data_IF_900753548572
#
_entry.id   IF_900753548572
#
_cell.length_a   1.000
_cell.length_b   1.000
_cell.length_c   1.000
_cell.angle_alpha   90.00
_cell.angle_beta   90.00
_cell.angle_gamma   90.00
#
_symmetry.space_group_name_H-M   'P 1'
#
loop_
_entity.id
_entity.type
_entity.pdbx_description
1 polymer ?
#
# COMPACT_ATOMS: atom_id res chain seq x y z
N UNK A 1 17.59 -22.62 -5.06
CA UNK A 1 18.81 -22.05 -4.95
C UNK A 1 19.08 -21.47 -3.75
N UNK A 2 20.23 -21.39 -3.28
CA UNK A 2 20.19 -20.72 -2.04
C UNK A 2 20.12 -19.37 -1.86
N UNK A 3 19.87 -19.10 -0.68
CA UNK A 3 19.35 -17.54 -0.59
C UNK A 3 20.42 -16.20 -0.27
N UNK A 4 20.20 -15.60 -1.31
CA UNK A 4 21.20 -14.52 -0.94
C UNK A 4 21.25 -14.17 0.38
N UNK A 5 22.48 -13.36 0.99
CA UNK A 5 22.44 -12.56 1.91
C UNK A 5 23.41 -11.65 1.75
N UNK A 6 22.88 -10.72 2.64
CA UNK A 6 23.29 -9.31 2.43
C UNK A 6 24.18 -8.93 4.27
N UNK A 7 25.49 -9.55 4.65
CA UNK A 7 25.64 -8.78 5.88
C UNK A 7 26.05 -8.00 5.75
N UNK A 8 26.82 -7.40 5.03
CA UNK A 8 27.43 -5.92 4.94
C UNK A 8 26.57 -4.94 5.27
N UNK A 9 25.52 -4.92 4.45
CA UNK A 9 24.35 -3.64 3.90
C UNK A 9 23.48 -4.17 4.92
N UNK A 10 23.20 -4.94 5.70
CA UNK A 10 22.14 -5.30 6.75
C UNK A 10 23.16 -4.68 8.07
N UNK A 11 24.26 -5.20 8.64
CA UNK A 11 24.66 -4.66 9.65
C UNK A 11 25.40 -3.26 9.77
N UNK A 12 25.23 -2.42 8.76
CA UNK A 12 25.43 -1.27 8.49
C UNK A 12 23.71 -0.32 8.45
N UNK A 13 22.69 -1.23 8.71
CA UNK A 13 21.09 -0.47 8.84
C UNK A 13 21.26 -0.12 10.01
N UNK A 14 20.59 1.50 10.25
CA UNK A 14 20.10 1.83 12.30
C UNK A 14 18.92 0.94 12.39
N UNK A 15 19.25 0.94 13.56
CA UNK A 15 17.93 0.13 14.10
C UNK A 15 16.45 0.93 14.26
N UNK A 16 15.14 0.63 13.68
CA UNK A 16 14.00 1.11 13.73
C UNK A 16 12.90 1.06 14.79
N UNK A 17 12.52 1.34 15.68
CA UNK A 17 10.70 0.80 16.18
C UNK A 17 10.12 1.52 15.84
N UNK A 18 8.65 1.44 16.49
CA UNK A 18 7.26 1.36 15.46
C UNK A 18 6.95 2.98 16.03
N UNK A 19 7.59 3.74 17.12
CA UNK A 19 7.60 4.83 18.06
C UNK A 19 8.94 5.89 17.53
N UNK A 20 9.67 5.24 16.58
CA UNK A 20 10.96 6.40 16.48
C UNK A 20 10.01 7.38 15.74
N UNK A 21 10.81 8.82 15.85
CA UNK A 21 9.92 9.79 15.76
C UNK A 21 11.07 10.93 14.87
N UNK A 22 12.26 9.78 14.31
CA UNK A 22 13.33 10.53 13.28
C UNK A 22 13.47 9.27 12.51
N UNK A 23 13.32 9.61 11.42
CA UNK A 23 13.51 8.62 9.81
C UNK A 23 15.32 8.38 9.65
N UNK A 24 16.31 7.43 10.34
CA UNK A 24 17.65 7.50 9.79
C UNK A 24 17.79 7.58 7.93
N UNK A 25 16.40 7.40 6.98
CA UNK A 25 16.46 7.43 6.03
C UNK A 25 14.99 7.61 5.28
N UNK A 26 14.43 8.21 4.52
CA UNK A 26 13.30 8.51 3.72
C UNK A 26 13.61 7.21 3.10
N UNK A 27 12.23 6.38 2.56
CA UNK A 27 12.48 5.21 1.68
C UNK A 27 12.44 5.55 0.26
N UNK A 28 12.56 6.85 -0.41
CA UNK A 28 13.29 6.58 -1.43
C UNK A 28 14.46 6.93 -1.42
N UNK A 29 15.29 7.20 -0.47
CA UNK A 29 16.87 6.93 0.09
C UNK A 29 16.96 5.70 0.20
N UNK A 30 16.06 4.75 0.99
CA UNK A 30 16.35 3.51 1.09
C UNK A 30 16.25 2.59 -0.27
N UNK A 31 15.38 3.32 -1.09
CA UNK A 31 15.22 2.74 -2.30
C UNK A 31 16.67 2.46 -3.44
N UNK A 32 17.19 3.61 -3.65
CA UNK A 32 18.03 3.97 -4.04
C UNK A 32 19.65 2.98 -3.58
N UNK A 33 19.32 2.91 -2.21
CA UNK A 33 20.74 2.10 -1.20
C UNK A 33 19.91 0.38 -2.02
N UNK A 34 19.32 0.28 -1.93
CA UNK A 34 18.45 -1.06 -2.45
C UNK A 34 19.05 -1.52 -3.93
N UNK A 35 18.57 -0.35 -4.40
CA UNK A 35 19.28 -0.80 -6.56
C UNK A 35 20.63 -1.26 -6.29
N UNK A 36 21.81 -0.73 -6.00
CA UNK A 36 22.93 -0.80 -5.87
C UNK A 36 23.54 -2.29 -5.32
N UNK A 37 22.75 -2.92 -4.33
CA UNK A 37 23.12 -3.66 -3.26
C UNK A 37 22.53 -5.10 -3.96
N UNK A 38 21.31 -5.06 -4.14
CA UNK A 38 20.60 -6.22 -4.41
C UNK A 38 20.54 -7.25 -5.38
N UNK A 39 20.78 -8.57 -5.20
CA UNK A 39 20.72 -9.40 -6.59
C UNK A 39 19.44 -9.28 -7.41
N UNK A 40 19.28 -9.05 -8.45
CA UNK A 40 18.59 -9.28 -9.71
C UNK A 40 17.42 -9.92 -8.83
N UNK A 41 17.42 -11.01 -8.55
CA UNK A 41 16.37 -11.66 -8.30
C UNK A 41 15.27 -11.14 -6.76
N UNK A 42 15.90 -10.99 -6.25
CA UNK A 42 15.46 -10.07 -4.86
C UNK A 42 15.34 -8.94 -5.44
N UNK A 43 15.88 -7.93 -6.12
CA UNK A 43 15.72 -6.73 -6.23
C UNK A 43 14.10 -6.63 -6.85
N UNK A 44 13.10 -7.72 -7.91
CA UNK A 44 12.24 -7.86 -8.49
C UNK A 44 11.21 -7.80 -7.31
N UNK A 45 11.46 -8.37 -6.20
CA UNK A 45 10.95 -8.66 -5.18
C UNK A 45 10.42 -6.75 -4.43
N UNK A 46 11.19 -5.98 -4.26
CA UNK A 46 11.40 -5.36 -3.69
C UNK A 46 10.44 -4.23 -4.84
N UNK A 47 10.95 -3.68 -6.17
CA UNK A 47 10.39 -3.65 -7.36
C UNK A 47 8.79 -3.65 -7.14
N UNK A 48 8.10 -5.15 -6.93
CA UNK A 48 6.93 -4.82 -7.13
C UNK A 48 6.25 -4.30 -5.84
N UNK A 49 7.11 -4.10 -4.41
CA UNK A 49 6.07 -2.73 -3.82
C UNK A 49 6.47 -1.71 -4.03
N UNK A 50 7.02 -1.28 -5.18
CA UNK A 50 6.73 0.23 -5.61
C UNK A 50 6.07 0.85 -6.36
N UNK A 51 5.40 -0.01 -7.24
CA UNK A 51 4.41 -0.33 -8.09
C UNK A 51 3.33 -0.01 -8.07
N UNK A 52 3.07 0.49 -6.31
CA UNK A 52 1.85 1.21 -6.18
C UNK A 52 2.39 3.07 -6.58
N UNK A 53 3.32 3.21 -6.72
CA UNK A 53 3.54 4.38 -7.38
C UNK A 53 3.28 4.69 -9.11
N UNK A 54 3.35 3.76 -9.41
CA UNK A 54 2.96 3.00 -10.74
C UNK A 54 1.71 2.99 -11.11
N UNK A 55 0.96 2.51 -10.33
CA UNK A 55 -0.56 2.22 -10.22
C UNK A 55 -0.87 3.47 -9.85
N UNK A 56 -0.29 4.44 -8.68
CA UNK A 56 -1.10 5.67 -8.52
C UNK A 56 -1.32 6.67 -10.60
N UNK A 57 0.26 6.90 -10.87
CA UNK A 57 0.27 7.21 -11.85
C UNK A 57 -0.21 6.79 -13.30
N UNK A 58 -0.78 5.71 -13.50
CA UNK A 58 -1.37 4.71 -14.77
C UNK A 58 -3.02 5.63 -14.48
N UNK A 59 -3.52 5.69 -12.58
CA UNK A 59 -4.95 6.06 -12.75
C UNK A 59 -4.94 7.71 -13.17
N UNK A 60 -3.81 8.18 -12.81
CA UNK A 60 -3.73 9.68 -12.72
C UNK A 60 -3.98 9.87 -14.30
N UNK A 61 -2.88 9.36 -15.17
CA UNK A 61 -2.66 9.55 -16.26
C UNK A 61 -3.97 9.07 -17.06
N UNK A 62 -4.47 8.29 -16.73
CA UNK A 62 -5.77 7.27 -17.56
C UNK A 62 -7.55 8.73 -17.49
N UNK A 63 -7.37 9.16 -16.36
CA UNK A 63 -8.09 10.40 -15.64
C UNK A 63 -8.21 11.45 -16.50
N UNK A 64 -6.80 11.83 -16.47
CA UNK A 64 -6.35 12.96 -17.55
C UNK A 64 -4.58 12.50 -17.75
N UNK A 65 -5.07 13.31 -19.47
CA UNK A 65 -3.68 12.92 -19.63
C UNK A 65 -2.38 13.64 -19.51
N UNK A 66 -2.85 15.10 -18.75
CA UNK A 66 -1.81 16.08 -18.30
C UNK A 66 -1.79 15.77 -17.17
N UNK A 67 -1.78 14.62 -16.66
CA UNK A 67 -1.84 15.10 -14.80
C UNK A 67 -0.37 14.81 -14.93
N UNK A 68 0.44 15.35 -13.76
CA UNK A 68 1.92 15.09 -13.10
C UNK A 68 1.69 14.18 -12.56
N UNK A 69 2.67 13.23 -12.71
CA UNK A 69 3.14 11.68 -12.38
C UNK A 69 4.01 11.89 -11.06
N UNK A 70 3.30 10.99 -10.01
CA UNK A 70 4.87 10.60 -8.87
C UNK A 70 6.42 10.22 -9.70
N UNK A 71 6.98 11.32 -9.36
CA UNK A 71 8.23 11.30 -9.98
C UNK A 71 9.05 9.90 -9.20
N UNK A 72 8.33 9.27 -8.37
CA UNK A 72 8.66 7.77 -7.62
C UNK A 72 8.34 6.38 -8.38
N UNK A 73 7.48 6.93 -9.35
CA UNK A 73 7.22 5.80 -10.03
C UNK A 73 8.48 5.38 -11.20
N UNK A 74 8.42 4.18 -11.50
CA UNK A 74 9.62 3.96 -12.39
C UNK A 74 9.01 4.19 -13.98
N UNK A 75 7.33 3.75 -14.33
CA UNK A 75 6.80 4.33 -15.88
C UNK A 75 7.05 5.63 -16.12
N UNK A 76 7.53 6.38 -17.30
CA UNK A 76 7.12 7.40 -17.34
C UNK A 76 5.71 7.77 -18.20
N UNK A 77 5.45 8.88 -18.51
CA UNK A 77 4.30 9.34 -19.06
C UNK A 77 4.18 8.43 -20.93
N UNK A 78 5.36 8.82 -21.15
CA UNK A 78 5.50 8.51 -22.65
C UNK A 78 5.38 6.46 -22.88
N UNK A 79 5.90 5.94 -21.52
CA UNK A 79 5.69 4.61 -21.39
C UNK A 79 4.22 4.32 -21.38
N UNK A 80 3.91 4.49 -20.85
CA UNK A 80 1.73 4.78 -20.54
C UNK A 80 1.25 4.84 -21.34
N UNK A 81 1.60 6.12 -22.46
CA UNK A 81 1.09 6.01 -23.70
C UNK A 81 1.28 5.77 -24.88
N UNK A 82 2.63 4.73 -24.58
CA UNK A 82 2.99 3.73 -25.81
C UNK A 82 2.25 2.68 -25.53
N UNK A 83 2.67 2.39 -24.35
CA UNK A 83 1.37 0.69 -23.87
C UNK A 83 0.17 1.18 -24.14
N UNK A 84 -0.68 2.27 -24.02
CA UNK A 84 -2.04 2.47 -23.97
C UNK A 84 -2.12 1.96 -25.52
N UNK A 85 -1.18 3.39 -26.16
CA UNK A 85 -1.34 3.01 -28.13
C UNK A 85 -0.90 1.29 -28.72
N UNK A 86 -0.52 0.79 -27.94
CA UNK A 86 -0.06 -0.64 -28.07
C UNK A 86 -1.50 -1.54 -27.80
N UNK A 87 -2.08 -1.38 -26.91
CA UNK A 87 -3.31 -2.14 -26.42
C UNK A 87 -4.64 -1.53 -27.66
N UNK A 88 -4.82 -0.76 -27.79
CA UNK A 88 -5.55 -0.51 -28.50
C UNK A 88 -5.66 -0.56 -30.25
N UNK A 89 -4.34 -1.15 -30.38
CA UNK A 89 -4.06 -2.18 -32.09
C UNK A 89 -4.01 -3.46 -31.66
N UNK A 90 -4.09 -3.89 -30.64
CA UNK A 90 -3.83 -5.45 -30.22
C UNK A 90 -2.51 -5.49 -30.78
N UNK A 91 -1.61 -4.71 -30.29
CA UNK A 91 -0.23 -5.16 -30.59
C UNK A 91 0.66 -5.62 -29.19
N UNK A 92 1.58 -6.26 -29.15
CA UNK A 92 2.15 -6.90 -27.86
C UNK A 92 3.20 -5.70 -27.00
N UNK A 93 3.02 -5.20 -26.00
CA UNK A 93 3.91 -4.51 -24.88
C UNK A 93 4.95 -5.00 -25.37
N UNK A 94 5.74 -4.27 -25.92
CA UNK A 94 7.26 -4.29 -25.64
C UNK A 94 8.25 -4.28 -24.90
N UNK A 95 7.73 -3.04 -23.62
CA UNK A 95 8.73 -3.28 -22.82
C UNK A 95 8.51 -3.91 -21.14
N UNK A 96 9.34 -4.80 -20.93
CA UNK A 96 9.07 -5.43 -20.09
C UNK A 96 8.82 -5.13 -18.50
N UNK A 97 9.19 -3.87 -17.95
CA UNK A 97 9.49 -3.30 -17.21
C UNK A 97 7.71 -2.97 -16.93
N UNK A 98 6.54 -3.20 -17.55
CA UNK A 98 5.34 -3.12 -17.86
C UNK A 98 4.56 -4.16 -17.02
N UNK A 99 3.94 -3.74 -15.59
CA UNK A 99 3.51 -5.45 -14.89
C UNK A 99 2.37 -5.80 -15.93
N UNK A 100 2.33 -7.20 -16.04
CA UNK A 100 1.42 -7.50 -16.63
C UNK A 100 -0.16 -7.24 -16.40
N UNK A 101 -0.56 -6.82 -15.14
CA UNK A 101 -1.57 -6.58 -14.44
C UNK A 101 -2.19 -5.34 -15.39
N UNK A 102 -0.71 -4.40 -15.73
CA UNK A 102 -1.49 -2.93 -16.31
C UNK A 102 -2.37 -3.48 -17.61
N UNK A 103 -2.03 -4.16 -18.72
CA UNK A 103 -2.38 -4.79 -19.91
C UNK A 103 -4.00 -4.78 -19.76
N UNK A 104 -4.29 -5.87 -18.57
CA UNK A 104 -5.43 -6.23 -18.40
C UNK A 104 -6.11 -4.99 -17.52
N UNK A 105 -5.97 -4.64 -17.04
CA UNK A 105 -6.53 -3.16 -16.39
C UNK A 105 -6.74 -2.15 -17.47
N UNK A 106 -5.74 -1.90 -18.25
CA UNK A 106 -6.07 -0.70 -19.52
C UNK A 106 -7.07 -1.01 -20.16
N UNK A 107 -6.80 -2.91 -20.68
CA UNK A 107 -8.39 -3.18 -21.41
C UNK A 107 -9.10 -2.92 -20.94
N UNK A 108 -9.94 -3.29 -19.45
CA UNK A 108 -11.02 -2.80 -18.88
C UNK A 108 -11.37 -1.46 -18.75
N UNK A 109 -10.50 -0.71 -18.58
CA UNK A 109 -10.58 1.00 -18.73
C UNK A 109 -10.79 1.19 -20.00
N UNK A 110 -10.35 1.21 -21.14
CA UNK A 110 -10.74 1.32 -22.41
C UNK A 110 -11.89 0.79 -23.13
N UNK A 111 -12.90 -0.83 -22.17
CA UNK A 111 -14.27 -0.94 -22.47
C UNK A 111 -15.11 0.12 -21.90
N UNK A 112 -16.03 0.35 -23.09
CA UNK A 112 -16.64 1.52 -22.62
C UNK A 112 -17.90 1.03 -21.85
N UNK A 113 -18.07 -0.10 -22.32
CA UNK A 113 -19.44 -1.05 -21.04
C UNK A 113 -19.22 -1.03 -19.34
N UNK A 114 -17.76 -0.99 -18.83
CA UNK A 114 -17.39 -1.26 -17.87
C UNK A 114 -17.10 0.17 -17.28
N UNK A 115 -17.60 0.61 -17.85
CA UNK A 115 -18.19 2.64 -17.00
C UNK A 115 -19.36 3.03 -16.51
N UNK A 116 -20.40 2.03 -16.93
CA UNK A 116 -21.46 1.50 -16.74
C UNK A 116 -22.03 1.36 -15.50
N UNK A 117 -21.39 0.28 -15.00
CA UNK A 117 -21.05 -0.85 -13.69
C UNK A 117 -21.35 0.04 -12.70
N UNK A 118 -20.46 1.59 -12.22
CA UNK A 118 -20.11 2.07 -11.18
C UNK A 118 -18.98 1.69 -10.56
N UNK A 119 -18.15 1.48 -11.31
CA UNK A 119 -16.79 0.65 -10.84
C UNK A 119 -16.05 1.53 -9.93
N UNK A 120 -15.19 1.20 -9.16
CA UNK A 120 -14.29 1.99 -8.00
C UNK A 120 -12.84 1.45 -8.51
N UNK A 121 -12.62 2.39 -9.80
CA UNK A 121 -11.40 1.73 -10.48
C UNK A 121 -10.24 1.67 -9.52
N UNK A 122 -9.88 2.68 -8.43
CA UNK A 122 -9.00 2.42 -7.64
C UNK A 122 -9.53 1.44 -6.54
N UNK A 123 -10.36 0.29 -6.46
CA UNK A 123 -10.50 -0.78 -5.83
C UNK A 123 -10.15 -2.16 -6.96
N UNK A 124 -10.11 -1.84 -8.27
CA UNK A 124 -10.13 -2.59 -9.07
C UNK A 124 -8.33 -2.74 -9.28
N UNK A 125 -7.81 -1.79 -9.23
CA UNK A 125 -6.24 -1.40 -9.12
C UNK A 125 -5.96 -2.07 -8.10
N UNK A 126 -6.47 -1.62 -6.93
CA UNK A 126 -5.59 -2.06 -5.69
C UNK A 126 -6.21 -4.02 -5.61
N UNK A 127 -7.06 -5.11 -6.45
CA UNK A 127 -6.92 -5.98 -6.88
C UNK A 127 -5.73 -7.03 -7.06
N UNK A 128 -5.88 -5.85 -8.82
CA UNK A 128 -4.62 -6.33 -9.74
C UNK A 128 -3.48 -6.33 -9.08
N UNK A 129 -3.15 -5.19 -8.38
CA UNK A 129 -1.80 -4.71 -7.37
C UNK A 129 -1.64 -6.05 -6.36
N UNK A 130 -2.83 -6.38 -5.53
CA UNK A 130 -2.57 -7.61 -4.46
C UNK A 130 -2.24 -8.99 -5.19
N UNK A 131 -3.05 -9.36 -6.01
CA UNK A 131 -2.91 -10.53 -6.66
C UNK A 131 -1.52 -10.62 -7.55
N UNK A 132 -0.94 -9.48 -7.80
CA UNK A 132 0.02 -9.23 -8.70
C UNK A 132 1.71 -9.61 -7.23
N UNK A 133 1.15 -9.01 -6.44
CA UNK A 133 1.75 -9.64 -5.47
C UNK A 133 1.92 -10.53 -4.30
N UNK A 134 1.05 -11.54 -4.48
CA UNK A 134 0.20 -12.94 -3.69
C UNK A 134 1.03 -13.82 -4.81
N UNK A 135 1.28 -13.57 -5.95
CA UNK A 135 2.00 -14.40 -6.53
C UNK A 135 3.57 -14.51 -7.20
N UNK A 136 4.08 -13.83 -5.69
CA UNK A 136 5.31 -14.00 -5.40
C UNK A 136 5.66 -15.62 -4.97
N UNK A 137 6.38 -15.58 -5.53
CA UNK A 137 7.10 -16.80 -4.61
C UNK A 137 7.88 -17.07 -3.17
N UNK A 138 8.05 -15.45 -2.74
CA UNK A 138 8.89 -15.60 -1.51
C UNK A 138 7.45 -15.05 -0.68
N UNK A 139 7.63 -16.16 0.47
CA UNK A 139 6.27 -16.19 1.48
C UNK A 139 6.47 -14.90 2.18
N UNK A 140 7.11 -14.14 2.79
CA UNK A 140 6.91 -12.64 3.21
C UNK A 140 6.54 -11.67 2.28
N UNK A 141 6.71 -11.54 1.51
CA UNK A 141 6.72 -10.57 0.18
C UNK A 141 5.14 -11.20 -0.28
N UNK A 142 4.67 -12.35 -0.35
CA UNK A 142 3.63 -12.78 -0.95
C UNK A 142 2.52 -12.76 0.34
N UNK A 143 3.34 -13.03 1.63
CA UNK A 143 1.90 -12.79 2.76
C UNK A 143 2.01 -11.60 3.18
N UNK A 144 2.78 -10.60 2.98
CA UNK A 144 2.42 -9.31 3.27
C UNK A 144 1.43 -8.41 2.80
N UNK A 145 1.06 -8.78 1.15
CA UNK A 145 0.04 -8.75 0.32
C UNK A 145 -0.98 -9.29 0.62
N UNK A 146 -0.88 -10.41 0.96
CA UNK A 146 -2.41 -11.44 1.65
C UNK A 146 -2.68 -10.39 2.64
N UNK A 147 -2.19 -10.45 3.63
CA UNK A 147 -2.50 -9.02 4.92
C UNK A 147 -2.82 -7.95 4.40
N UNK A 148 -2.24 -7.50 3.95
CA UNK A 148 -3.05 -6.38 3.72
C UNK A 148 -3.87 -6.14 2.88
N UNK A 149 -4.77 -6.67 1.61
CA UNK A 149 -6.32 -7.07 1.25
C UNK A 149 -6.54 -7.53 2.41
N UNK A 150 -6.33 -8.46 3.10
CA UNK A 150 -7.20 -9.13 4.60
C UNK A 150 -7.65 -7.18 5.42
N UNK A 151 -6.84 -7.28 5.66
CA UNK A 151 -7.09 -6.05 6.79
C UNK A 151 -7.79 -5.03 6.04
N UNK A 152 -8.23 -4.53 4.69
CA UNK A 152 -8.87 -4.04 3.82
C UNK A 152 -10.12 -4.14 3.76
N UNK A 153 -9.99 -5.70 3.29
CA UNK A 153 -11.45 -6.09 3.01
C UNK A 153 -11.91 -6.49 4.25
N UNK A 154 -11.65 -6.96 5.55
CA UNK A 154 -12.52 -6.76 7.24
C UNK A 154 -12.66 -6.06 7.17
N UNK A 155 -11.82 -4.99 7.02
CA UNK A 155 -12.37 -3.43 7.89
C UNK A 155 -13.69 -2.81 6.81
N UNK A 156 -13.69 -3.01 6.03
CA UNK A 156 -14.78 -3.04 4.99
C UNK A 156 -16.02 -3.48 5.63
N UNK A 157 -15.74 -4.96 5.25
CA UNK A 157 -16.92 -5.61 5.88
C UNK A 157 -17.72 -5.21 7.14
N UNK A 158 -16.52 -5.18 8.15
CA UNK A 158 -16.84 -4.73 9.65
C UNK A 158 -17.91 -3.28 9.62
N UNK A 159 -17.20 -2.29 7.89
CA UNK A 159 -17.89 -1.11 8.46
C UNK A 159 -19.33 -1.59 8.00
N UNK A 160 -19.17 -2.13 6.59
CA UNK A 160 -20.63 -2.23 5.67
C UNK A 160 -21.75 -3.04 6.69
N UNK A 161 -21.47 -3.78 7.50
CA UNK A 161 -22.48 -4.24 8.82
C UNK A 161 -22.17 -3.52 9.29
N UNK A 162 -21.70 -2.52 10.01
CA UNK A 162 -22.26 -1.32 10.92
C UNK A 162 -23.17 0.02 10.52
N UNK A 163 -22.98 -0.13 8.94
CA UNK A 163 -23.40 1.31 8.40
C UNK A 163 -24.97 0.68 7.53
N UNK A 164 -25.48 -1.20 7.79
CA UNK A 164 -26.29 -1.10 6.66
C UNK A 164 -26.14 -1.25 5.21
N UNK A 165 -24.71 -1.13 4.75
CA UNK A 165 -24.20 -1.55 3.37
C UNK A 165 -24.02 -2.73 2.99
N UNK A 166 -24.32 -3.03 1.52
CA UNK A 166 -24.23 -4.55 0.92
C UNK A 166 -22.43 -4.31 1.04
N UNK A 167 -21.92 -5.23 1.63
CA UNK A 167 -20.54 -6.15 1.89
C UNK A 167 -20.00 -6.71 0.22
N UNK A 168 -20.78 -7.09 -0.32
CA UNK A 168 -20.47 -7.65 -1.69
C UNK A 168 -20.25 -6.96 -2.65
N UNK A 169 -20.35 -5.31 -2.94
CA UNK A 169 -20.02 -4.17 -3.26
C UNK A 169 -18.49 -3.51 -2.97
N UNK A 170 -18.36 -4.00 -1.95
CA UNK A 170 -16.79 -3.45 -1.49
C UNK A 170 -15.79 -4.00 -1.10
N UNK A 171 -15.99 -5.74 -0.98
CA UNK A 171 -14.66 -6.65 -1.06
C UNK A 171 -13.44 -6.58 -1.92
N UNK A 172 -12.74 -6.69 -2.02
CA UNK A 172 -11.66 -6.67 -3.19
C UNK A 172 -11.40 -8.21 -3.18
N UNK A 173 -10.61 -8.28 -4.57
CA UNK A 173 -10.18 -9.92 -5.14
C UNK A 173 -10.60 -11.34 -4.45
N UNK A 174 -10.30 -12.61 -4.87
CA UNK A 174 -10.83 -13.50 -4.70
C UNK A 174 -10.30 -14.41 -4.19
N UNK A 175 -9.75 -13.74 -2.93
CA UNK A 175 -8.80 -14.97 -2.00
C UNK A 175 -9.88 -15.49 -1.07
N UNK A 176 -9.55 -16.35 0.13
CA UNK A 176 -10.45 -17.24 0.42
C UNK A 176 -10.80 -16.40 1.27
N UNK A 177 -10.00 -15.34 2.15
CA UNK A 177 -11.05 -14.42 2.97
C UNK A 177 -12.22 -13.67 2.59
N UNK A 178 -11.58 -13.09 1.19
CA UNK A 178 -13.11 -12.27 0.40
C UNK A 178 -14.11 -13.37 -0.01
N UNK A 179 -13.89 -14.95 -0.42
CA UNK A 179 -15.09 -15.73 -0.29
C UNK A 179 -15.48 -15.38 0.63
N UNK A 180 -15.04 -15.87 1.70
CA UNK A 180 -15.76 -16.16 3.31
C UNK A 180 -16.39 -15.39 3.88
N UNK A 181 -16.23 -13.80 3.61
CA UNK A 181 -16.95 -12.76 3.38
C UNK A 181 -18.12 -12.64 2.84
N UNK A 182 -17.76 -13.21 1.37
CA UNK A 182 -18.84 -12.94 0.67
C UNK A 182 -19.93 -13.86 0.65
N UNK A 183 -19.56 -15.21 1.24
CA UNK A 183 -20.43 -16.43 1.26
C UNK A 183 -21.09 -16.04 2.58
N UNK A 184 -20.50 -15.68 3.66
CA UNK A 184 -20.86 -15.62 5.46
C UNK A 184 -21.23 -13.91 6.26
N UNK A 185 -21.99 -13.22 4.71
CA UNK A 185 -22.12 -11.51 5.28
C UNK A 185 -22.66 -11.10 6.59
N UNK A 186 -23.53 -12.59 7.08
CA UNK A 186 -24.39 -12.02 8.00
C UNK A 186 -24.14 -12.70 9.39
N UNK A 187 -22.92 -13.49 9.07
CA UNK A 187 -22.28 -14.02 10.84
C UNK A 187 -21.25 -13.08 10.95
N UNK A 188 -21.29 -13.20 12.66
CA UNK A 188 -20.92 -11.88 13.31
C UNK A 188 -19.01 -11.88 12.76
N UNK A 189 -18.61 -12.83 12.51
CA UNK A 189 -17.13 -12.97 12.12
C UNK A 189 -16.94 -13.32 11.02
N UNK A 190 -17.67 -13.23 10.16
CA UNK A 190 -17.96 -13.77 8.52
C UNK A 190 -16.88 -15.45 8.77
N UNK A 191 -16.69 -15.92 9.67
CA UNK A 191 -16.30 -17.35 9.54
C UNK A 191 -14.72 -17.07 9.68
N UNK A 192 -14.21 -15.82 9.94
CA UNK A 192 -12.47 -15.48 9.84
C UNK A 192 -12.10 -15.86 11.21
N UNK A 193 -12.67 -15.67 12.31
CA UNK A 193 -12.04 -15.91 13.77
C UNK A 193 -11.22 -16.85 13.97
N UNK A 194 -11.66 -18.49 13.09
CA UNK A 194 -10.97 -19.40 12.94
C UNK A 194 -9.79 -19.35 12.57
N UNK A 195 -9.72 -18.49 11.17
CA UNK A 195 -9.02 -18.48 10.30
C UNK A 195 -7.79 -17.92 10.24
N UNK A 196 -7.80 -16.67 10.86
CA UNK A 196 -7.09 -15.28 11.19
C UNK A 196 -6.78 -14.85 12.84
N UNK A 197 -5.76 -15.36 12.76
CA UNK A 197 -5.32 -15.05 14.11
C UNK A 197 -5.31 -13.63 14.81
N UNK A 198 -5.04 -12.67 13.89
CA UNK A 198 -5.41 -11.45 14.09
C UNK A 198 -6.81 -10.88 13.72
N UNK A 199 -7.76 -11.34 13.71
CA UNK A 199 -9.32 -11.24 13.07
C UNK A 199 -9.80 -10.41 14.68
N UNK A 200 -10.10 -10.76 15.74
CA UNK A 200 -10.07 -10.01 16.74
C UNK A 200 -9.82 -8.94 17.67
N UNK A 201 -8.12 -8.84 16.79
CA UNK A 201 -7.55 -7.53 17.20
C UNK A 201 -8.11 -6.90 16.34
N UNK A 202 -8.55 -6.72 14.68
CA UNK A 202 -8.99 -5.65 13.98
C UNK A 202 -10.38 -5.55 14.32
N UNK A 203 -10.96 -6.62 14.70
CA UNK A 203 -12.72 -5.86 15.19
C UNK A 203 -12.27 -4.85 16.27
N UNK A 204 -11.61 -5.07 17.34
CA UNK A 204 -11.38 -4.50 18.76
C UNK A 204 -10.73 -2.93 18.10
N UNK A 205 -9.96 -3.07 16.75
CA UNK A 205 -9.34 -1.81 16.04
C UNK A 205 -10.44 -1.22 15.92
N UNK A 206 -11.70 -1.86 14.69
CA UNK A 206 -12.29 -1.09 14.08
C UNK A 206 -13.70 -0.52 14.53
N UNK A 207 -13.58 -1.05 16.24
CA UNK A 207 -14.40 0.09 17.62
C UNK A 207 -14.03 1.11 17.81
N UNK A 208 -12.81 1.35 17.52
CA UNK A 208 -11.67 2.55 17.93
C UNK A 208 -12.35 3.91 17.31
N UNK A 209 -12.91 4.65 18.13
CA UNK A 209 -13.67 6.28 17.26
C UNK A 209 -12.48 7.15 16.85
N UNK A 210 -11.59 7.17 17.79
CA UNK A 210 -10.46 8.34 17.51
C UNK A 210 -9.63 7.54 15.63
N UNK A 211 -10.29 8.13 15.09
CA UNK A 211 -9.33 8.10 13.61
C UNK A 211 -7.81 7.60 13.65
N UNK A 212 -7.25 8.44 14.35
CA UNK A 212 -5.48 8.82 14.31
C UNK A 212 -5.06 7.47 15.12
N UNK A 213 -5.49 7.16 16.61
CA UNK A 213 -5.56 5.86 17.36
C UNK A 213 -5.86 4.59 16.27
N UNK A 214 -6.93 4.38 15.52
CA UNK A 214 -7.33 3.60 14.96
C UNK A 214 -5.93 3.21 13.76
N UNK A 215 -6.08 4.48 13.03
CA UNK A 215 -5.22 4.09 12.11
C UNK A 215 -3.78 3.37 12.72
N UNK A 216 -3.13 4.23 13.80
CA UNK A 216 -1.68 3.83 14.51
C UNK A 216 -1.82 2.11 14.64
N UNK A 217 -3.21 2.12 15.30
CA UNK A 217 -3.02 0.83 15.98
C UNK A 217 -3.38 -0.73 14.72
N UNK A 218 -3.69 -0.08 13.29
CA UNK A 218 -3.81 -1.19 12.62
C UNK A 218 -2.54 -0.94 11.47
N UNK A 219 -1.66 -0.22 11.75
CA UNK A 219 0.09 -0.22 11.33
C UNK A 219 0.79 -0.97 12.39
N UNK A 220 0.41 -0.93 13.75
CA UNK A 220 1.11 -1.20 14.94
C UNK A 220 1.02 -2.99 14.99
N UNK A 221 -0.03 -3.56 14.29
CA UNK A 221 -0.91 -4.78 13.52
C UNK A 221 0.35 -5.37 12.30
N UNK A 222 0.42 -4.49 11.48
CA UNK A 222 1.44 -4.34 10.51
C UNK A 222 2.76 -4.66 10.97
N UNK A 223 3.12 -4.03 11.90
CA UNK A 223 4.29 -3.71 11.96
C UNK A 223 4.69 -5.30 13.03
N UNK A 224 3.92 -5.80 13.78
CA UNK A 224 3.78 -6.26 14.85
C UNK A 224 3.91 -8.18 13.66
N UNK A 225 3.47 -8.16 12.76
CA UNK A 225 3.55 -9.26 11.68
C UNK A 225 4.76 -9.49 11.52
N UNK A 226 5.26 -8.35 10.66
CA UNK A 226 6.43 -8.36 10.14
C UNK A 226 7.43 -9.02 11.15
N UNK A 227 7.35 -8.51 12.33
CA UNK A 227 8.52 -9.04 13.42
C UNK A 227 8.43 -10.45 13.73
N UNK A 228 7.16 -10.99 13.78
CA UNK A 228 6.45 -12.44 13.53
C UNK A 228 7.33 -13.16 12.39
N UNK A 229 7.09 -12.61 11.34
CA UNK A 229 7.70 -13.34 10.07
C UNK A 229 8.85 -13.26 10.04
N UNK A 230 9.41 -12.48 10.56
CA UNK A 230 11.14 -12.52 10.37
C UNK A 230 11.99 -12.31 11.32
N UNK A 231 11.40 -13.23 12.67
CA UNK A 231 12.07 -13.48 13.97
C UNK A 231 13.45 -13.98 13.62
N UNK A 232 13.61 -15.12 12.57
CA UNK A 232 14.49 -15.87 12.11
C UNK A 232 15.49 -15.61 11.16
N UNK A 233 15.32 -14.16 10.85
CA UNK A 233 15.85 -13.79 9.25
C UNK A 233 16.64 -12.55 9.56
N UNK A 234 18.27 -12.69 9.18
CA UNK A 234 18.85 -11.68 9.95
C UNK A 234 19.77 -11.14 9.04
N UNK A 235 20.21 -11.39 7.62
CA UNK A 235 21.06 -10.75 6.83
C UNK A 235 20.36 -11.00 4.77
N UNK A 236 18.91 -11.76 4.66
CA UNK A 236 18.33 -12.08 3.66
C UNK A 236 17.30 -11.21 3.21
N UNK A 237 16.63 -11.14 2.28
CA UNK A 237 15.76 -10.24 1.37
C UNK A 237 14.45 -9.91 2.00
N UNK A 238 14.02 -11.42 3.18
CA UNK A 238 12.85 -10.90 3.94
C UNK A 238 13.13 -10.12 5.12
N UNK A 239 14.42 -9.75 5.80
CA UNK A 239 14.61 -9.05 6.61
C UNK A 239 14.72 -7.77 5.91
N UNK A 240 15.50 -7.25 4.72
CA UNK A 240 15.42 -6.30 4.05
C UNK A 240 13.83 -5.46 3.56
N UNK A 241 13.31 -6.45 3.32
CA UNK A 241 12.05 -5.88 2.43
C UNK A 241 10.79 -5.70 4.25
N UNK A 242 10.85 -6.36 5.10
CA UNK A 242 10.60 -5.90 6.34
C UNK A 242 11.05 -4.36 6.83
N UNK A 243 12.24 -3.91 6.61
CA UNK A 243 12.50 -3.20 6.74
C UNK A 243 12.57 -1.99 6.44
N UNK A 244 12.11 -2.11 4.74
CA UNK A 244 11.83 -1.36 4.00
C UNK A 244 9.82 -1.03 4.49
N UNK A 245 9.40 -1.90 4.81
CA UNK A 245 7.56 -1.86 4.91
C UNK A 245 7.70 -1.47 6.35
N UNK A 246 8.74 -1.03 7.37
CA UNK A 246 8.48 -0.95 8.77
C UNK A 246 8.95 0.76 8.42
N UNK A 247 10.11 0.69 7.38
CA UNK A 247 10.48 2.22 7.18
C UNK A 247 9.46 2.96 6.71
N UNK A 248 8.70 2.39 5.93
CA UNK A 248 7.40 3.53 4.81
C UNK A 248 6.18 3.68 5.95
N UNK A 249 6.07 2.91 6.86
CA UNK A 249 5.09 3.01 8.06
C UNK A 249 5.69 4.21 8.89
N UNK A 250 6.81 4.50 9.36
CA UNK A 250 7.52 5.27 9.94
C UNK A 250 7.20 6.61 9.21
N UNK A 251 7.53 6.45 7.95
CA UNK A 251 7.93 7.77 6.92
C UNK A 251 6.36 8.70 6.84
N UNK A 252 5.19 7.49 6.65
CA UNK A 252 3.97 8.08 7.18
C UNK A 252 3.53 9.03 7.99
N UNK A 253 3.62 8.05 8.95
CA UNK A 253 3.58 8.99 10.70
C UNK A 253 4.60 10.44 10.76
N UNK A 254 5.49 10.27 10.48
CA UNK A 254 6.73 11.12 10.86
C UNK A 254 6.25 12.61 9.61
N UNK A 255 5.53 11.96 8.57
CA UNK A 255 5.14 13.39 7.71
C UNK A 255 3.63 13.46 8.00
N UNK A 256 2.72 12.59 8.26
CA UNK A 256 1.83 13.51 9.25
C UNK A 256 1.56 14.56 10.63
N UNK A 257 3.11 13.96 11.46
CA UNK A 257 3.00 14.62 12.29
C UNK A 257 4.20 16.31 11.98
N UNK A 258 4.71 16.29 10.37
CA UNK A 258 5.19 17.41 9.83
C UNK A 258 4.47 18.24 9.43
N UNK A 259 3.43 17.72 8.69
CA UNK A 259 2.01 18.77 8.55
C UNK A 259 0.77 18.85 9.15
N UNK A 260 0.89 18.54 10.18
CA UNK A 260 0.17 19.07 11.64
C UNK A 260 0.70 20.04 12.10
N UNK A 261 2.13 19.50 12.62
CA UNK A 261 2.82 20.74 13.05
C UNK A 261 2.79 22.31 12.84
N UNK A 262 3.19 21.86 10.64
CA UNK A 262 3.24 23.54 10.19
C UNK A 262 1.94 23.73 10.18
N UNK A 263 0.95 22.80 10.12
CA UNK A 263 -0.52 23.41 10.35
C UNK A 263 -0.68 24.26 11.54
N UNK A 264 -0.49 23.30 12.73
CA UNK A 264 -0.80 24.42 13.96
C UNK A 264 0.51 25.63 13.96
N UNK A 265 1.73 25.58 13.30
CA UNK A 265 2.18 26.41 13.37
C UNK A 265 1.79 28.03 12.66
N UNK A 266 1.15 27.80 11.45
CA UNK A 266 0.76 28.65 10.98
C UNK A 266 -0.78 28.90 11.53
N UNK A 267 -1.14 28.25 12.38
CA UNK A 267 -2.77 28.98 12.93
C UNK A 267 -1.95 29.91 13.75
N UNK A 268 -1.35 29.72 14.85
CA UNK A 268 -0.57 30.41 15.95
C UNK A 268 -0.39 31.53 15.57
N UNK A 269 0.43 31.76 14.14
CA UNK A 269 0.85 33.06 13.83
C UNK A 269 -0.63 33.74 12.94
N UNK A 270 -1.23 33.17 12.52
CA UNK A 270 -2.77 33.96 12.07
C UNK A 270 -3.35 34.82 13.98
N UNK A 271 -3.37 33.87 14.08
CA UNK A 271 -4.12 34.29 15.40
C UNK A 271 -3.67 35.34 15.91
N UNK A 272 -1.68 35.04 16.51
CA UNK A 272 -0.95 36.45 16.63
C UNK A 272 -1.40 37.61 15.67
N UNK A 273 -1.12 37.81 14.69
CA UNK A 273 -1.42 38.80 13.80
C UNK A 273 -3.14 39.34 14.08
N UNK A 274 -4.17 38.68 14.19
CA UNK A 274 -5.26 39.26 14.31
C UNK A 274 -5.46 39.72 15.74
N UNK A 275 -4.97 39.06 17.19
CA UNK A 275 -4.72 39.69 18.26
C UNK A 275 -3.75 41.55 17.96
N UNK A 276 -2.80 41.94 17.16
CA UNK A 276 -2.16 42.52 16.78
C UNK A 276 -3.12 43.60 16.06
N UNK A 277 -4.21 43.46 15.46
CA UNK A 277 -4.95 44.25 14.45
C UNK A 277 -5.74 44.44 15.17
N UNK A 278 -6.25 44.59 16.69
CA UNK A 278 -7.40 45.08 17.55
C UNK A 278 -6.62 45.80 18.61
N UNK A 279 -5.77 46.24 18.32
CA UNK A 279 -4.90 47.35 19.41
C UNK A 279 -4.59 49.00 18.39
N UNK A 280 -5.43 48.73 17.25
CA UNK A 280 -5.37 50.24 16.84
C UNK A 280 -6.95 50.64 16.56
N UNK A 281 -7.44 51.07 17.78
CA UNK A 281 -8.54 52.30 17.92
C UNK A 281 -8.06 53.38 19.19
#
# INVERSE_FOLDING_TARGET
MAENQYYCFVAGLPDIFFDSTKLPFTVDEFGEMLEEVLANEDKKLVDKYFLKYDNENLLAFLKNKNAELNKKGKISSEEIKETIDSIEVDFPIQNPEIPPYFEDYIRLWLDESAHDENKLWEDLMSEFYMDYGRESKNKLVSGWFELNLNIGNILAAIYCKKYGLDVNTVIVGNNEVARLIRENPNVRDFGLSRELEYFDTLQRIAEETDIYERERKIDRLRWDWLDENTVFDYFNIDFIFAYLCKLNILERWVNLNAEEGERIFRQLIADLKSDVSVSNE
#
